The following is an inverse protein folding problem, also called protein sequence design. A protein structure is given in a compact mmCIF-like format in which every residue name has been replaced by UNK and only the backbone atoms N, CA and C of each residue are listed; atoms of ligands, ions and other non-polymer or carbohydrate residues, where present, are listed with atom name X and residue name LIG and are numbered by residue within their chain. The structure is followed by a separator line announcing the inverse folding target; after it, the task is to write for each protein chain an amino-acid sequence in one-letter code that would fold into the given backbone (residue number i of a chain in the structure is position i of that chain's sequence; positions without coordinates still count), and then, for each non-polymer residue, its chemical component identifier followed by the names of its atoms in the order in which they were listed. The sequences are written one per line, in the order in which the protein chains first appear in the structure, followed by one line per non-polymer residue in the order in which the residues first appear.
data_IF_237730442512
#
_entry.id   IF_237730442512
#
_cell.length_a   1.000
_cell.length_b   1.000
_cell.length_c   1.000
_cell.angle_alpha   90.00
_cell.angle_beta   90.00
_cell.angle_gamma   90.00
#
_symmetry.space_group_name_H-M   'P 1'
#
loop_
_entity.id
_entity.type
_entity.pdbx_description
1 polymer ?
#
# COMPACT_ATOMS: atom_id res chain seq x y z
N UNK A 1 3.08 8.38 14.26
CA UNK A 1 2.36 9.72 13.84
C UNK A 1 2.51 10.33 15.58
N UNK A 2 1.49 9.98 16.74
CA UNK A 2 1.80 10.60 17.59
C UNK A 2 3.10 10.76 18.16
N UNK A 3 3.69 9.90 18.40
CA UNK A 3 4.99 9.87 19.46
C UNK A 3 5.95 11.10 18.38
N UNK A 4 5.80 11.64 17.25
CA UNK A 4 6.06 12.60 16.54
C UNK A 4 5.54 13.87 16.87
N UNK A 5 4.19 14.16 16.91
CA UNK A 5 3.50 14.99 17.36
C UNK A 5 3.80 15.67 18.56
N UNK A 6 3.90 14.77 19.96
CA UNK A 6 4.65 15.14 21.04
C UNK A 6 5.89 15.42 20.59
N UNK A 7 6.45 14.86 19.93
CA UNK A 7 7.97 16.17 19.46
C UNK A 7 9.04 15.43 20.73
N UNK A 8 8.94 14.16 20.80
CA UNK A 8 9.81 13.96 22.65
C UNK A 8 10.74 12.14 21.62
N UNK A 9 10.95 12.03 20.20
CA UNK A 9 11.20 11.14 19.74
C UNK A 9 12.63 11.52 19.31
N UNK A 10 13.61 10.70 19.37
CA UNK A 10 15.10 10.52 18.55
C UNK A 10 15.10 10.30 17.21
N UNK A 11 13.79 10.27 16.47
CA UNK A 11 13.85 9.89 14.95
C UNK A 11 14.61 10.29 13.84
N UNK A 12 15.96 9.94 13.03
CA UNK A 12 16.09 10.83 12.36
C UNK A 12 15.33 10.78 11.05
N UNK A 13 15.12 9.20 10.64
CA UNK A 13 13.97 8.49 9.66
C UNK A 13 13.12 8.07 9.70
N UNK A 14 12.28 8.35 9.25
CA UNK A 14 10.57 7.53 8.87
C UNK A 14 10.56 7.58 7.69
N UNK A 15 9.78 6.11 8.04
CA UNK A 15 9.24 5.47 6.62
C UNK A 15 7.16 5.35 6.85
N UNK A 16 6.76 6.48 6.36
CA UNK A 16 5.68 6.80 6.60
C UNK A 16 5.11 6.41 5.22
N UNK A 17 3.67 6.09 5.04
CA UNK A 17 2.90 5.99 3.72
C UNK A 17 2.76 6.98 3.00
N UNK A 18 2.34 7.49 1.88
CA UNK A 18 2.08 8.36 1.17
C UNK A 18 1.05 9.63 2.01
N UNK A 19 -0.14 9.73 2.35
CA UNK A 19 -1.42 10.40 2.88
C UNK A 19 -0.51 10.72 4.28
N UNK A 20 0.01 9.64 4.80
CA UNK A 20 0.67 10.12 6.09
C UNK A 20 2.14 11.09 5.75
N UNK A 21 2.28 11.53 4.60
CA UNK A 21 3.58 12.61 4.41
C UNK A 21 2.59 14.05 3.88
N UNK A 22 1.54 13.31 3.27
CA UNK A 22 0.58 14.81 3.44
C UNK A 22 -0.06 15.84 4.26
N UNK A 23 -0.30 14.15 5.22
CA UNK A 23 -0.60 14.67 6.52
C UNK A 23 0.59 15.96 7.07
N UNK A 24 1.54 15.13 6.98
CA UNK A 24 2.63 15.98 8.34
C UNK A 24 3.45 16.94 7.58
N UNK A 25 2.98 17.08 6.25
CA UNK A 25 3.75 18.58 5.54
C UNK A 25 2.75 19.43 5.90
N UNK A 26 1.26 18.96 5.78
CA UNK A 26 0.22 20.29 6.34
C UNK A 26 0.28 20.64 8.23
N UNK A 27 0.79 19.75 8.46
CA UNK A 27 1.24 20.06 9.94
C UNK A 27 2.81 20.43 9.96
N UNK A 28 3.37 21.00 9.41
CA UNK A 28 5.28 21.16 9.32
C UNK A 28 5.65 20.44 10.07
N UNK A 29 5.53 18.81 10.34
CA UNK A 29 6.17 18.06 10.87
C UNK A 29 7.74 17.41 10.61
N UNK A 30 7.76 17.78 8.83
CA UNK A 30 8.90 17.28 8.21
C UNK A 30 9.58 18.53 7.44
N UNK A 31 11.01 18.05 7.79
CA UNK A 31 12.06 18.72 7.12
C UNK A 31 11.91 18.90 5.09
N UNK A 32 12.16 19.84 4.92
CA UNK A 32 12.56 19.83 3.56
C UNK A 32 14.00 19.35 3.25
N UNK A 33 13.95 18.59 2.19
CA UNK A 33 15.19 17.77 1.67
C UNK A 33 16.08 18.81 1.48
N UNK A 34 17.46 18.30 1.42
CA UNK A 34 18.46 19.28 0.65
C UNK A 34 19.12 17.88 -0.21
N UNK A 35 19.37 18.54 -1.32
CA UNK A 35 19.09 18.01 -3.21
C UNK A 35 20.50 17.28 -3.03
N UNK A 36 21.66 18.68 -2.81
CA UNK A 36 22.93 18.37 -2.63
C UNK A 36 23.13 17.12 -2.11
N UNK A 37 22.32 16.73 -0.65
CA UNK A 37 23.55 15.36 -0.33
C UNK A 37 22.23 14.12 -1.17
N UNK A 38 21.44 14.26 -2.05
CA UNK A 38 20.95 13.44 -2.41
C UNK A 38 20.92 12.44 -3.66
N UNK A 39 22.40 12.63 -4.07
CA UNK A 39 22.93 12.36 -5.73
C UNK A 39 22.10 11.28 -6.49
N UNK A 40 22.35 10.16 -5.60
CA UNK A 40 21.36 9.02 -6.05
C UNK A 40 19.06 8.98 -6.25
N UNK A 41 19.13 10.41 -5.96
CA UNK A 41 17.76 10.68 -6.44
C UNK A 41 17.76 10.59 -7.97
N UNK A 42 18.36 10.52 -8.89
CA UNK A 42 18.49 10.78 -10.08
C UNK A 42 18.18 9.36 -10.87
N UNK A 43 18.81 7.78 -9.87
CA UNK A 43 18.10 7.04 -9.96
C UNK A 43 16.58 6.48 -9.61
N UNK A 44 15.99 7.81 -9.27
CA UNK A 44 14.30 7.12 -9.26
C UNK A 44 13.85 7.30 -10.74
N UNK A 45 12.56 6.25 -10.85
CA UNK A 45 12.03 6.43 -12.02
C UNK A 45 11.30 8.07 -11.42
N UNK A 46 11.17 8.54 -12.98
CA UNK A 46 10.29 10.04 -12.89
C UNK A 46 8.55 9.23 -12.67
N UNK A 47 7.75 9.02 -13.08
CA UNK A 47 6.65 8.57 -12.69
C UNK A 47 6.46 8.01 -11.14
N UNK A 48 7.82 8.22 -10.16
CA UNK A 48 7.32 7.56 -8.80
C UNK A 48 7.98 9.29 -7.57
N UNK A 49 8.21 10.40 -8.95
CA UNK A 49 8.69 11.64 -8.14
C UNK A 49 7.85 12.60 -8.51
N UNK A 50 7.52 13.69 -8.00
CA UNK A 50 6.34 14.67 -7.73
C UNK A 50 5.12 14.46 -7.45
N UNK A 51 4.84 13.55 -6.58
CA UNK A 51 3.58 12.85 -6.93
C UNK A 51 2.79 13.95 -5.87
N UNK A 52 1.08 13.90 -6.18
CA UNK A 52 -0.21 14.72 -5.55
C UNK A 52 0.65 14.73 -3.73
N UNK A 53 0.92 13.83 -2.98
CA UNK A 53 0.96 13.92 -1.70
C UNK A 53 2.12 14.63 -1.29
N UNK A 54 3.40 14.61 -2.49
CA UNK A 54 4.66 15.90 -2.06
C UNK A 54 4.90 16.78 -3.48
N UNK A 55 4.55 17.26 -3.47
CA UNK A 55 4.57 18.02 -4.70
C UNK A 55 6.31 18.71 -4.93
N UNK A 56 6.61 18.60 -5.79
CA UNK A 56 8.33 18.64 -6.27
C UNK A 56 9.36 17.79 -5.48
N UNK A 57 8.60 16.81 -4.50
CA UNK A 57 9.26 15.64 -3.86
C UNK A 57 10.24 16.18 -2.63
N UNK A 58 9.36 17.14 -2.28
CA UNK A 58 10.34 18.85 -1.16
C UNK A 58 10.72 17.85 0.06
N UNK A 59 9.70 17.06 0.54
CA UNK A 59 10.12 16.70 2.07
C UNK A 59 10.22 15.29 2.13
N UNK A 60 9.81 13.98 1.20
CA UNK A 60 10.21 12.68 0.82
C UNK A 60 10.42 12.50 -0.27
N UNK A 61 10.90 11.59 0.03
CA UNK A 61 11.83 10.07 -1.25
C UNK A 61 10.92 8.52 -0.98
N UNK A 62 10.33 7.96 -2.38
CA UNK A 62 9.97 7.28 -2.75
C UNK A 62 10.81 5.79 -2.05
N UNK A 63 9.97 5.14 -1.06
CA UNK A 63 11.20 3.94 -1.32
C UNK A 63 11.03 2.60 -1.58
N UNK A 64 9.50 1.86 -1.40
CA UNK A 64 9.10 0.54 -1.80
C UNK A 64 7.85 1.38 -2.45
N UNK A 65 6.88 0.57 -3.21
CA UNK A 65 5.58 0.82 -3.95
C UNK A 65 4.95 -0.29 -4.10
N UNK A 66 3.39 -0.58 -4.53
CA UNK A 66 2.69 -1.86 -5.12
C UNK A 66 1.29 -1.42 -4.81
N UNK A 67 0.89 -2.19 -4.84
CA UNK A 67 -0.60 -2.21 -5.66
C UNK A 67 -1.56 -3.20 -4.34
N UNK A 68 -2.74 -2.73 -4.28
CA UNK A 68 -3.63 -3.53 -3.58
C UNK A 68 -4.70 -5.06 -4.59
N UNK A 69 -4.24 -6.30 -4.14
CA UNK A 69 -5.15 -6.85 -5.04
C UNK A 69 -5.51 -8.05 -4.08
N UNK A 70 -6.09 -9.19 -4.77
CA UNK A 70 -6.39 -10.73 -4.03
C UNK A 70 -5.67 -12.08 -4.11
N UNK A 71 -4.93 -12.35 -3.33
CA UNK A 71 -4.13 -13.22 -3.74
C UNK A 71 -5.26 -14.51 -3.13
N UNK A 72 -5.27 -15.64 -3.85
CA UNK A 72 -6.67 -16.61 -4.08
C UNK A 72 -5.40 -17.82 -4.16
N UNK A 73 -6.13 -19.17 -3.99
CA UNK A 73 -5.99 -20.58 -4.25
C UNK A 73 -6.59 -20.81 -5.39
N UNK A 74 -5.99 -21.22 -5.84
CA UNK A 74 -6.57 -21.91 -7.52
C UNK A 74 -6.76 -23.03 -7.59
N UNK A 75 -6.86 -24.06 -6.40
CA UNK A 75 -7.45 -25.32 -6.67
C UNK A 75 -8.77 -24.97 -5.68
N UNK A 76 -9.22 -23.90 -5.03
CA UNK A 76 -10.56 -23.12 -4.27
C UNK A 76 -11.16 -22.26 -5.28
N UNK A 77 -10.56 -21.40 -6.10
CA UNK A 77 -10.87 -20.69 -6.74
C UNK A 77 -10.72 -20.86 -8.39
N UNK A 78 -11.91 -21.23 -9.07
CA UNK A 78 -11.62 -22.07 -10.63
C UNK A 78 -12.11 -20.17 -11.70
N UNK A 79 -13.08 -19.45 -10.98
CA UNK A 79 -13.38 -18.66 -11.72
C UNK A 79 -12.57 -17.51 -11.91
N UNK A 80 -12.57 -16.48 -12.74
CA UNK A 80 -11.91 -15.62 -12.96
C UNK A 80 -11.85 -14.50 -11.80
N UNK A 81 -10.25 -14.23 -11.66
CA UNK A 81 -10.49 -12.89 -10.31
C UNK A 81 -9.83 -11.68 -10.93
N UNK A 82 -11.02 -11.09 -11.78
CA UNK A 82 -11.16 -10.11 -12.29
C UNK A 82 -11.90 -8.65 -11.81
N UNK A 83 -12.78 -9.02 -10.20
CA UNK A 83 -13.57 -7.68 -9.98
C UNK A 83 -13.69 -8.21 -8.60
N UNK A 84 -13.55 -6.93 -7.73
CA UNK A 84 -13.50 -7.20 -6.64
C UNK A 84 -14.87 -7.74 -5.99
N UNK A 85 -15.86 -7.84 -6.80
CA UNK A 85 -16.79 -8.69 -6.29
C UNK A 85 -16.93 -9.81 -6.00
N UNK A 86 -16.16 -10.64 -6.31
CA UNK A 86 -15.91 -12.02 -5.88
C UNK A 86 -15.75 -12.30 -4.27
N UNK A 87 -14.95 -10.81 -3.39
CA UNK A 87 -14.94 -11.05 -2.22
C UNK A 87 -16.27 -11.07 -1.27
N UNK A 88 -17.55 -11.11 -1.92
CA UNK A 88 -18.81 -10.95 -1.82
C UNK A 88 -19.52 -12.02 -2.54
N UNK A 89 -18.94 -12.81 -2.91
CA UNK A 89 -19.62 -14.20 -3.15
C UNK A 89 -19.89 -15.30 -2.32
N UNK A 90 -20.99 -15.37 -1.81
CA UNK A 90 -21.48 -16.35 -0.96
C UNK A 90 -20.81 -18.24 -1.22
N UNK A 91 -20.37 -18.59 -1.71
CA UNK A 91 -19.48 -19.64 -2.37
C UNK A 91 -18.39 -19.66 -1.46
N UNK A 92 -17.77 -18.85 -1.07
CA UNK A 92 -16.39 -18.50 -0.82
C UNK A 92 -16.93 -17.97 0.95
N UNK A 93 -17.96 -18.67 1.58
CA UNK A 93 -18.71 -17.82 2.71
C UNK A 93 -17.82 -18.61 3.80
N UNK A 94 -16.78 -17.84 4.43
CA UNK A 94 -16.29 -18.73 5.80
C UNK A 94 -14.38 -18.97 5.38
N UNK A 95 -14.35 -18.28 4.15
CA UNK A 95 -12.96 -18.56 3.33
C UNK A 95 -12.47 -17.30 2.96
N UNK A 96 -13.02 -16.38 3.19
CA UNK A 96 -12.63 -14.80 2.79
C UNK A 96 -11.81 -13.91 4.27
N UNK A 97 -10.58 -13.83 3.52
CA UNK A 97 -9.69 -12.94 4.45
C UNK A 97 -9.66 -11.69 4.42
N UNK A 98 -9.83 -10.48 5.17
CA UNK A 98 -9.75 -9.25 4.50
C UNK A 98 -8.30 -8.34 5.77
N UNK A 99 -8.26 -7.29 5.34
CA UNK A 99 -7.43 -6.64 6.17
C UNK A 99 -7.85 -5.53 7.02
N UNK A 100 -7.29 -6.02 8.45
CA UNK A 100 -7.79 -5.07 9.71
C UNK A 100 -7.26 -3.26 9.10
N UNK A 101 -7.75 -2.84 8.39
CA UNK A 101 -7.17 -1.79 7.50
C UNK A 101 -8.16 -0.99 7.20
N UNK A 102 -8.61 0.10 7.95
CA UNK A 102 -10.12 0.90 7.39
C UNK A 102 -9.58 1.25 6.08
N UNK A 103 -8.59 2.04 5.90
CA UNK A 103 -8.52 2.41 4.01
C UNK A 103 -8.53 1.73 3.12
N UNK A 104 -7.65 0.29 3.47
CA UNK A 104 -7.39 -0.36 1.99
C UNK A 104 -8.63 -1.28 2.29
N UNK A 105 -9.69 -1.63 3.45
CA UNK A 105 -10.63 -2.37 2.90
C UNK A 105 -11.52 -1.81 2.59
N UNK A 106 -12.04 -0.64 3.52
CA UNK A 106 -13.22 0.53 3.22
C UNK A 106 -12.91 1.04 1.03
N UNK A 107 -11.93 1.19 1.19
CA UNK A 107 -11.17 1.73 -0.12
C UNK A 107 -11.21 0.67 -1.25
N UNK A 108 -10.87 -0.70 -1.05
CA UNK A 108 -11.85 -1.63 -2.20
C UNK A 108 -12.86 -1.58 -2.01
N UNK A 109 -13.71 -1.37 -1.59
CA UNK A 109 -15.20 -1.30 -1.57
C UNK A 109 -15.56 -0.16 -2.53
N UNK A 110 -15.09 0.80 -1.72
CA UNK A 110 -15.91 1.93 -2.95
C UNK A 110 -15.62 1.75 -4.14
N UNK A 111 -13.91 1.37 -4.49
CA UNK A 111 -14.05 0.55 -6.14
C UNK A 111 -14.29 -0.11 -6.44
N UNK A 112 -14.86 -1.05 -5.75
CA UNK A 112 -15.86 -1.90 -6.45
C UNK A 112 -17.34 -1.49 -6.70
N UNK A 113 -18.03 -0.26 -5.44
CA UNK A 113 -18.88 0.46 -6.16
C UNK A 113 -18.77 1.33 -7.11
N UNK A 114 -17.66 1.73 -7.46
CA UNK A 114 -17.64 2.88 -8.98
C UNK A 114 -16.83 4.24 -8.35
N UNK A 115 -17.19 4.41 -6.96
CA UNK A 115 -16.19 5.44 -6.39
C UNK A 115 -14.69 5.65 -6.36
N UNK A 116 -14.27 6.76 -5.70
CA UNK A 116 -12.98 7.04 -5.34
C UNK A 116 -12.42 6.74 -4.19
N UNK A 117 -11.02 6.09 -4.06
CA UNK A 117 -10.67 5.53 -2.23
C UNK A 117 -10.94 6.89 -1.94
N UNK A 118 -10.56 8.17 -2.39
CA UNK A 118 -10.60 9.26 -1.23
C UNK A 118 -12.09 10.16 -1.36
N UNK A 119 -13.07 9.54 -1.91
CA UNK A 119 -14.34 10.40 -0.87
C UNK A 119 -14.25 11.12 0.00
N UNK A 120 -14.86 11.75 0.23
CA UNK A 120 -15.54 12.58 0.98
C UNK A 120 -17.49 13.06 1.04
N UNK A 121 -17.56 12.31 0.34
CA UNK A 121 -19.41 12.01 0.22
C UNK A 121 -19.52 10.87 1.16
N UNK A 122 -20.38 11.47 2.21
CA UNK A 122 -21.09 10.35 3.33
C UNK A 122 -22.11 9.58 2.50
N UNK A 123 -22.55 9.81 1.40
CA UNK A 123 -23.62 8.78 1.28
C UNK A 123 -22.83 7.48 0.32
N UNK A 124 -22.03 8.07 -0.35
CA UNK A 124 -20.68 6.98 -0.93
C UNK A 124 -20.36 6.17 -0.10
N UNK A 125 -20.11 6.09 1.28
CA UNK A 125 -18.86 5.76 2.75
C UNK A 125 -20.26 5.17 3.04
N UNK A 126 -21.44 6.09 2.83
CA UNK A 126 -22.43 4.99 3.74
C UNK A 126 -22.35 3.21 2.91
N UNK A 127 -22.99 3.82 2.02
CA UNK A 127 -22.99 2.76 0.60
C UNK A 127 -21.90 1.75 0.73
N UNK A 128 -20.63 2.05 0.76
CA UNK A 128 -19.41 1.20 1.26
C UNK A 128 -19.54 0.29 2.71
N UNK A 129 -20.13 1.04 3.50
CA UNK A 129 -20.27 0.40 4.97
C UNK A 129 -21.16 -0.82 4.89
N UNK A 130 -22.36 -0.20 4.13
CA UNK A 130 -23.31 -1.36 4.00
C UNK A 130 -23.32 -2.57 3.28
N UNK A 131 -22.25 -2.49 2.50
CA UNK A 131 -21.73 -3.46 1.70
C UNK A 131 -20.84 -4.28 2.34
N UNK A 132 -19.71 -3.92 3.22
CA UNK A 132 -19.17 -4.64 4.02
C UNK A 132 -19.73 -4.99 5.45
N UNK A 133 -20.76 -4.50 5.91
CA UNK A 133 -21.84 -4.99 6.58
C UNK A 133 -22.13 -6.44 6.24
N UNK A 134 -22.98 -6.34 5.03
CA UNK A 134 -23.51 -7.79 4.11
C UNK A 134 -22.22 -8.52 3.72
N UNK A 135 -21.21 -8.44 3.53
CA UNK A 135 -20.18 -9.38 3.42
C UNK A 135 -19.51 -9.88 4.60
N UNK A 136 -19.73 -9.21 5.90
CA UNK A 136 -18.91 -9.83 7.03
C UNK A 136 -19.56 -11.27 7.69
N UNK A 137 -20.94 -11.74 6.98
CA UNK A 137 -21.04 -13.31 7.58
C UNK A 137 -20.29 -14.21 6.29
N UNK A 138 -19.39 -13.84 5.25
CA UNK A 138 -18.78 -14.20 4.43
C UNK A 138 -17.01 -14.21 4.91
N UNK A 139 -16.91 -13.41 5.67
CA UNK A 139 -15.06 -13.45 6.37
C UNK A 139 -15.60 -14.32 6.83
N UNK A 140 -14.04 -14.76 7.09
CA UNK A 140 -13.43 -15.84 7.98
C UNK A 140 -12.59 -14.70 9.39
N UNK A 141 -11.79 -13.74 8.69
CA UNK A 141 -11.17 -13.19 9.93
C UNK A 141 -10.83 -11.56 8.76
N UNK A 142 -10.95 -10.63 9.93
CA UNK A 142 -9.75 -9.02 9.29
C UNK A 142 -8.67 -9.49 10.25
N UNK A 143 -7.16 -9.24 9.69
CA UNK A 143 -5.79 -9.84 10.19
C UNK A 143 -5.20 -8.92 9.26
N UNK A 144 -3.79 -8.18 9.92
CA UNK A 144 -2.90 -7.86 9.20
C UNK A 144 -1.95 -8.29 8.48
N UNK A 145 -1.19 -9.42 9.61
CA UNK A 145 -0.15 -10.20 9.10
C UNK A 145 -0.47 -11.70 9.09
N UNK A 146 -1.51 -12.33 9.83
CA UNK A 146 -1.41 -13.90 10.08
C UNK A 146 -2.57 -14.14 9.15
N UNK A 147 -3.08 -13.80 8.21
CA UNK A 147 -3.89 -14.23 6.48
C UNK A 147 -2.77 -14.73 6.18
N UNK A 148 -1.30 -14.45 5.87
CA UNK A 148 -0.31 -15.27 5.18
C UNK A 148 -0.07 -16.30 5.74
N UNK A 149 0.06 -16.87 7.03
CA UNK A 149 -0.06 -18.36 7.08
C UNK A 149 -1.00 -19.05 6.86
N UNK A 150 -2.82 -18.25 7.08
CA UNK A 150 -3.34 -19.25 6.81
C UNK A 150 -3.88 -19.18 5.25
N UNK A 151 -3.21 -18.83 4.02
CA UNK A 151 -3.01 -18.41 2.96
C UNK A 151 -1.98 -19.58 2.34
N UNK A 152 -0.74 -19.72 3.15
CA UNK A 152 -0.09 -20.70 2.61
C UNK A 152 -0.62 -22.11 3.34
N UNK A 153 -0.82 -22.24 4.17
CA UNK A 153 -1.66 -23.62 4.63
C UNK A 153 -3.04 -24.10 4.21
N UNK A 154 -3.63 -23.25 2.97
CA UNK A 154 -4.41 -23.54 1.85
C UNK A 154 -5.92 -23.35 2.91
N UNK A 155 -6.01 -22.64 3.82
CA UNK A 155 -6.87 -22.42 5.25
C UNK A 155 -8.32 -21.47 4.62
N UNK A 156 -7.84 -20.92 3.65
CA UNK A 156 -8.31 -19.77 3.03
C UNK A 156 -8.56 -19.73 1.47
N UNK A 157 -9.78 -19.29 0.78
CA UNK A 157 -9.62 -19.16 -0.53
C UNK A 157 -9.19 -17.85 -1.19
N UNK A 158 -9.58 -16.84 -0.83
CA UNK A 158 -9.32 -15.57 -0.98
C UNK A 158 -8.51 -14.31 0.40
N UNK A 159 -7.61 -13.91 0.17
CA UNK A 159 -7.14 -12.61 0.33
C UNK A 159 -7.37 -11.25 0.15
N UNK A 160 -7.48 -10.22 0.50
CA UNK A 160 -7.07 -9.03 0.15
C UNK A 160 -5.97 -8.91 0.84
N UNK A 161 -4.73 -8.33 -0.18
CA UNK A 161 -3.55 -7.99 -0.19
C UNK A 161 -2.61 -7.31 -0.80
N UNK A 162 -1.29 -6.62 -0.19
CA UNK A 162 -0.73 -5.75 -0.61
C UNK A 162 0.15 -6.60 -1.50
N UNK A 163 0.56 -6.01 -3.11
CA UNK A 163 1.11 -6.88 -3.93
C UNK A 163 2.45 -8.08 -3.82
N UNK A 164 2.90 -7.14 -2.74
CA UNK A 164 4.63 -7.76 -2.48
C UNK A 164 4.22 -8.82 -1.48
N UNK A 165 3.47 -8.65 -0.75
CA UNK A 165 3.40 -9.97 0.47
C UNK A 165 2.14 -10.86 -0.31
N UNK A 166 1.38 -10.97 -1.48
CA UNK A 166 1.44 -12.16 -2.96
C UNK A 166 2.60 -12.43 -3.08
N UNK A 167 3.32 -11.72 -3.81
CA UNK A 167 4.61 -12.55 -4.30
C UNK A 167 5.29 -13.33 -3.15
N UNK A 168 5.36 -13.18 -1.91
CA UNK A 168 6.04 -13.88 -1.05
C UNK A 168 5.56 -15.35 -0.88
N UNK A 169 4.21 -14.75 -0.51
CA UNK A 169 2.97 -16.19 -0.43
C UNK A 169 3.15 -17.00 -1.64
N UNK A 170 3.10 -16.31 -2.54
CA UNK A 170 3.27 -17.30 -3.73
C UNK A 170 4.80 -17.87 -4.46
N UNK A 171 5.30 -17.83 -3.90
CA UNK A 171 6.93 -18.08 -3.29
C UNK A 171 7.06 -19.44 -2.42
N UNK A 172 6.07 -19.21 -1.18
CA UNK A 172 5.53 -20.20 -0.56
C UNK A 172 5.28 -21.34 -0.84
N UNK A 173 3.56 -21.10 -1.65
CA UNK A 173 2.60 -22.06 -2.35
C UNK A 173 2.66 -22.03 -3.45
N UNK A 174 3.00 -22.88 -4.80
CA UNK A 174 2.43 -22.46 -5.40
C UNK A 174 0.67 -22.58 -5.87
N UNK A 175 0.32 -22.91 -5.90
CA UNK A 175 -1.42 -23.14 -5.59
C UNK A 175 -2.00 -21.81 -5.53
N UNK A 176 -1.04 -20.60 -4.85
CA UNK A 176 -1.46 -19.68 -5.12
C UNK A 176 -1.38 -18.67 -6.00
N UNK A 177 -2.32 -17.51 -6.09
CA UNK A 177 -1.95 -16.75 -7.28
C UNK A 177 -2.88 -15.01 -6.95
N UNK A 178 -2.28 -14.24 -7.72
CA UNK A 178 -2.46 -12.62 -7.06
C UNK A 178 -3.45 -12.11 -8.00
N UNK A 179 -4.36 -11.21 -8.17
CA UNK A 179 -4.84 -10.88 -9.19
C UNK A 179 -5.39 -9.22 -8.70
N UNK A 180 -5.05 -8.26 -9.81
CA UNK A 180 -5.68 -6.22 -9.24
C UNK A 180 -6.85 -6.78 -10.36
N UNK A 181 -7.96 -6.32 -9.59
CA UNK A 181 -9.32 -5.51 -10.04
C UNK A 181 -9.39 -5.13 -11.17
N UNK A 182 -10.33 -4.88 -11.97
CA UNK A 182 -10.39 -4.24 -13.56
C UNK A 182 -11.25 -2.70 -12.55
N UNK A 183 -11.57 -3.02 -11.49
CA UNK A 183 -12.33 -1.56 -10.91
C UNK A 183 -11.15 -0.64 -10.68
N UNK A 184 -10.10 -1.27 -10.56
CA UNK A 184 -8.74 -0.24 -9.98
C UNK A 184 -8.96 -0.74 -8.65
N UNK A 185 -7.39 0.16 -8.04
CA UNK A 185 -6.90 -0.23 -6.78
C UNK A 185 -6.41 0.64 -6.53
N UNK A 186 -5.60 0.38 -4.82
CA UNK A 186 -5.15 1.68 -4.03
C UNK A 186 -3.25 1.10 -4.90
N UNK A 187 -2.65 2.51 -5.25
CA UNK A 187 -1.46 2.54 -6.00
C UNK A 187 -0.90 3.16 -4.40
N UNK A 188 0.09 2.21 -3.70
CA UNK A 188 0.63 2.77 -1.91
C UNK A 188 2.27 3.14 -2.52
N UNK A 189 2.27 3.65 -1.66
CA UNK A 189 4.05 4.18 -1.89
C UNK A 189 4.87 4.39 0.01
N UNK A 190 5.41 3.41 0.37
CA UNK A 190 5.85 3.88 1.24
C UNK A 190 7.49 4.46 1.33
N UNK A 191 7.88 5.78 1.89
CA UNK A 191 8.58 6.74 1.73
C UNK A 191 9.86 6.92 3.22
N UNK A 192 10.82 7.86 2.27
CA UNK A 192 11.89 8.26 3.23
C UNK A 192 11.68 9.70 3.70
N UNK A 193 11.52 9.92 5.22
CA UNK A 193 11.37 11.26 5.14
C UNK A 193 12.23 11.84 6.51
N UNK A 194 12.37 13.26 6.98
CA UNK A 194 13.00 13.17 7.90
C UNK A 194 12.19 14.28 9.17
N UNK A 195 11.87 13.90 10.11
CA UNK A 195 11.01 15.00 11.33
C UNK A 195 11.86 16.04 11.44
N UNK A 196 11.13 17.07 11.29
CA UNK A 196 11.34 18.32 11.87
C UNK A 196 12.18 18.14 13.13
N UNK A 197 12.39 17.50 14.46
CA UNK A 197 12.36 17.22 15.64
C UNK A 197 14.11 16.70 15.24
N UNK A 198 14.20 16.02 14.16
CA UNK A 198 15.57 15.33 14.04
C UNK A 198 16.83 16.59 13.89
N UNK A 199 17.99 16.14 15.02
CA UNK A 199 19.21 17.24 15.06
C UNK A 199 19.91 16.60 13.96
N UNK A 200 20.18 15.57 13.70
CA UNK A 200 21.18 15.19 12.67
C UNK A 200 20.63 14.65 11.34
N UNK A 201 19.73 16.12 10.66
CA UNK A 201 19.53 16.52 9.15
C UNK A 201 20.62 15.94 7.84
N UNK A 202 21.52 16.33 8.24
CA UNK A 202 22.71 15.92 6.86
C UNK A 202 22.79 14.22 6.92
N UNK A 203 23.40 13.94 8.38
CA UNK A 203 23.28 12.32 8.39
C UNK A 203 21.99 11.06 7.94
N UNK A 204 21.05 11.88 8.07
CA UNK A 204 19.61 11.08 7.86
C UNK A 204 19.29 11.66 6.09
N UNK A 205 19.85 12.45 5.78
CA UNK A 205 19.89 12.66 3.84
C UNK A 205 21.19 12.09 3.23
N UNK A 206 21.91 11.58 3.95
CA UNK A 206 23.31 10.42 3.50
C UNK A 206 22.64 9.11 4.06
N UNK A 207 22.22 9.04 4.68
CA UNK A 207 21.00 7.52 4.84
C UNK A 207 20.12 7.22 3.64
N UNK A 208 19.16 8.16 3.62
CA UNK A 208 18.62 8.10 2.55
C UNK A 208 19.37 8.21 0.83
N UNK A 209 19.88 8.91 0.96
CA UNK A 209 21.03 8.61 -0.55
C UNK A 209 21.48 7.44 -0.40
N UNK A 210 22.39 7.18 0.27
CA UNK A 210 22.20 5.12 0.72
C UNK A 210 21.57 4.29 0.41
N UNK A 211 20.45 4.55 0.49
CA UNK A 211 19.00 3.68 0.43
C UNK A 211 18.75 3.89 -1.26
N UNK A 212 19.19 4.98 -1.86
CA UNK A 212 18.74 4.63 -2.95
C UNK A 212 19.66 4.57 -3.98
N UNK A 213 21.21 4.01 -3.48
CA UNK A 213 22.30 3.14 -4.22
C UNK A 213 21.36 2.05 -5.03
N UNK A 214 21.69 2.19 -6.49
CA UNK A 214 20.94 0.72 -7.09
C UNK A 214 20.86 -0.70 -6.36
N UNK A 215 21.71 -0.84 -5.67
CA UNK A 215 22.64 -2.57 -5.42
C UNK A 215 21.69 -2.37 -3.87
N UNK A 216 21.75 -1.49 -3.19
CA UNK A 216 20.73 -1.39 -1.81
C UNK A 216 19.35 -1.49 -2.36
N UNK A 217 18.57 -0.21 -2.87
CA UNK A 217 17.41 -0.46 -3.46
C UNK A 217 16.83 -2.08 -3.80
N UNK A 218 17.70 -2.96 -4.87
CA UNK A 218 17.60 -4.46 -5.02
C UNK A 218 17.81 -4.77 -3.95
N UNK A 219 18.24 -5.08 -3.31
CA UNK A 219 18.74 -5.73 -2.33
C UNK A 219 17.51 -5.89 -1.38
N UNK A 220 16.58 -4.57 -1.20
CA UNK A 220 15.68 -4.40 -0.15
C UNK A 220 14.49 -4.64 -0.30
N UNK A 221 13.81 -4.22 -2.02
CA UNK A 221 13.01 -4.88 -3.14
C UNK A 221 13.22 -6.55 -3.08
N UNK A 222 14.42 -7.04 -3.22
CA UNK A 222 14.39 -8.74 -3.50
C UNK A 222 14.04 -9.48 -1.82
N UNK A 223 14.96 -8.73 -0.64
CA UNK A 223 14.13 -8.98 0.49
C UNK A 223 13.09 -9.11 0.78
N UNK A 224 12.28 -7.58 0.51
CA UNK A 224 10.80 -7.23 0.95
C UNK A 224 9.93 -7.83 0.35
N UNK A 225 10.35 -8.20 -1.45
CA UNK A 225 9.39 -8.59 -1.97
C UNK A 225 8.16 -7.44 -2.80
N UNK A 226 8.38 -6.10 -2.36
CA UNK A 226 7.93 -5.16 -2.62
C UNK A 226 8.96 -4.57 -3.67
N UNK A 227 7.96 -3.68 -4.71
CA UNK A 227 8.57 -2.81 -5.81
C UNK A 227 9.14 -1.74 -5.35
N UNK A 228 10.48 -1.50 -6.50
CA UNK A 228 11.70 -0.54 -5.93
C UNK A 228 10.98 0.81 -6.97
N UNK A 229 10.94 1.97 -6.20
CA UNK A 229 10.77 3.29 -7.66
C UNK A 229 12.32 3.19 -8.24
N UNK A 230 13.74 2.95 -7.97
CA UNK A 230 14.91 2.89 -8.28
C UNK A 230 15.13 2.31 -10.09
N UNK A 231 14.72 2.60 -10.90
CA UNK A 231 15.00 2.06 -12.25
C UNK A 231 16.11 1.44 -12.79
N UNK A 232 17.38 1.90 -11.87
CA UNK A 232 18.53 1.58 -11.95
C UNK A 232 18.83 -0.05 -11.15
N UNK A 233 18.13 -0.43 -10.11
CA UNK A 233 17.72 -1.58 -9.46
C UNK A 233 17.10 -2.52 -10.20
N UNK A 234 16.16 -2.00 -11.19
CA UNK A 234 15.81 -3.28 -11.50
C UNK A 234 16.31 -4.73 -12.38
N UNK A 235 17.51 -3.84 -13.27
CA UNK A 235 18.70 -4.61 -13.76
C UNK A 235 19.38 -5.18 -12.61
N UNK A 236 19.42 -4.96 -11.59
CA UNK A 236 20.25 -5.86 -10.50
C UNK A 236 19.37 -7.25 -9.72
N UNK A 237 17.95 -7.17 -9.96
CA UNK A 237 16.79 -8.23 -9.09
C UNK A 237 16.71 -9.01 -10.02
N UNK A 238 16.53 -10.19 -9.88
CA UNK A 238 16.29 -11.45 -10.25
C UNK A 238 15.12 -11.28 -11.59
N UNK A 239 15.48 -11.37 -12.60
CA UNK A 239 14.51 -11.53 -13.90
C UNK A 239 13.49 -11.69 -13.72
N UNK A 240 12.90 -12.96 -12.91
CA UNK A 240 11.44 -13.02 -12.38
C UNK A 240 10.70 -12.13 -11.79
N UNK A 241 11.40 -11.55 -10.92
CA UNK A 241 11.12 -10.61 -10.47
C UNK A 241 10.69 -9.25 -11.22
N UNK A 242 12.06 -8.96 -11.69
CA UNK A 242 12.29 -7.73 -12.73
C UNK A 242 10.88 -7.50 -13.79
N UNK A 243 10.87 -8.94 -14.16
CA UNK A 243 9.82 -9.09 -15.23
C UNK A 243 8.20 -9.25 -14.59
N UNK A 244 7.99 -9.30 -13.16
CA UNK A 244 6.71 -9.76 -13.34
C UNK A 244 5.65 -8.58 -12.85
N UNK A 245 4.39 -8.59 -13.90
CA UNK A 245 3.74 -7.44 -14.28
C UNK A 245 2.81 -7.10 -12.83
N UNK A 246 2.91 -8.09 -11.65
CA UNK A 246 2.24 -7.67 -10.48
C UNK A 246 3.05 -6.62 -9.55
N UNK A 247 4.53 -6.28 -9.74
CA UNK A 247 5.61 -5.63 -9.77
C UNK A 247 5.68 -4.68 -10.25
N UNK A 248 6.12 -5.02 -10.98
CA UNK A 248 6.61 -4.12 -12.18
C UNK A 248 5.44 -3.63 -13.35
N UNK A 249 4.61 -3.46 -13.69
CA UNK A 249 3.05 -3.33 -14.60
C UNK A 249 3.88 -2.34 -15.57
N UNK A 250 3.50 -2.99 -16.98
CA UNK A 250 3.82 -1.56 -17.96
C UNK A 250 3.10 -0.53 -18.17
N UNK A 251 3.46 0.44 -18.92
CA UNK A 251 2.19 1.11 -18.97
C UNK A 251 2.28 2.60 -17.90
N UNK A 252 1.41 3.46 -17.84
CA UNK A 252 0.78 3.94 -17.33
C UNK A 252 -0.14 3.86 -15.94
N UNK A 253 0.78 3.74 -14.84
CA UNK A 253 0.42 3.29 -13.61
C UNK A 253 -0.84 3.85 -12.66
N UNK A 254 -1.10 5.25 -12.96
CA UNK A 254 -1.78 5.87 -12.65
C UNK A 254 -3.72 5.17 -13.60
N UNK A 255 -3.29 4.58 -14.52
CA UNK A 255 -4.42 3.87 -14.80
C UNK A 255 -5.00 2.50 -14.03
N UNK A 256 -4.04 1.68 -13.22
CA UNK A 256 -4.04 1.14 -12.76
C UNK A 256 -5.16 0.93 -11.42
N UNK A 257 -5.23 2.48 -10.72
CA UNK A 257 -6.11 3.01 -9.56
C UNK A 257 -5.77 4.20 -9.29
N UNK A 258 -5.79 4.59 -7.96
CA UNK A 258 -5.45 5.75 -6.72
C UNK A 258 -4.91 5.45 -5.75
N UNK A 259 -3.81 6.42 -5.93
CA UNK A 259 -2.88 6.63 -4.52
C UNK A 259 -3.99 7.58 -3.30
N UNK A 260 -3.61 7.11 -1.77
CA UNK A 260 -4.51 7.42 -0.86
C UNK A 260 -3.75 8.95 -0.77
N UNK A 261 -4.95 9.93 -0.22
CA UNK A 261 -4.67 10.94 0.14
C UNK A 261 -5.18 11.57 1.51
N UNK A 262 -4.31 12.58 2.14
CA UNK A 262 -5.32 13.30 3.33
C UNK A 262 -6.66 13.05 3.42
N UNK A 263 -7.46 13.13 4.26
CA UNK A 263 -8.87 12.96 3.98
C UNK A 263 -9.24 14.44 5.21
N UNK A 264 -7.92 14.95 5.89
CA UNK A 264 -7.97 15.95 6.53
C UNK A 264 -8.42 15.37 7.95
N UNK A 265 -10.21 16.10 8.38
CA UNK A 265 -11.13 15.86 9.26
C UNK A 265 -12.10 15.02 8.65
N UNK A 266 -12.14 14.63 7.87
CA UNK A 266 -12.85 13.60 6.94
C UNK A 266 -12.48 11.91 7.14
N UNK A 267 -11.48 11.64 8.17
CA UNK A 267 -10.75 10.92 8.29
C UNK A 267 -11.50 10.16 10.00
N UNK A 268 -11.90 11.12 10.48
CA UNK A 268 -12.66 10.71 11.54
C UNK A 268 -13.94 10.24 11.36
N UNK A 269 -14.94 10.52 9.83
CA UNK A 269 -15.98 9.79 9.72
C UNK A 269 -15.40 7.94 9.31
N UNK A 270 -14.24 8.07 8.31
CA UNK A 270 -13.95 6.77 7.96
C UNK A 270 -13.64 6.02 9.20
N UNK A 271 -13.12 6.26 10.44
CA UNK A 271 -12.70 5.74 11.68
C UNK A 271 -14.34 5.62 12.58
N UNK A 272 -15.51 6.22 12.20
CA UNK A 272 -16.83 5.87 13.27
C UNK A 272 -17.03 4.87 12.08
N UNK A 273 -16.93 4.80 10.77
CA UNK A 273 -17.87 3.58 9.97
C UNK A 273 -17.16 2.17 10.10
N UNK A 274 -15.39 2.22 10.13
CA UNK A 274 -14.87 1.37 10.60
C UNK A 274 -15.28 0.60 11.51
N UNK A 275 -15.58 1.10 13.01
CA UNK A 275 -16.10 0.58 13.97
C UNK A 275 -17.51 0.27 14.03
N UNK A 276 -18.35 1.03 13.39
CA UNK A 276 -19.43 0.48 13.17
C UNK A 276 -19.26 -1.04 12.27
N UNK A 277 -18.65 -1.18 11.16
CA UNK A 277 -18.55 -2.36 10.37
C UNK A 277 -18.37 -3.27 10.94
N UNK A 278 -17.58 -3.46 12.69
CA UNK A 278 -16.21 -4.06 13.01
C UNK A 278 -17.35 -4.55 14.28
N UNK A 279 -18.41 -3.83 14.82
CA UNK A 279 -19.22 -4.22 15.92
C UNK A 279 -20.50 -4.47 15.56
N UNK A 280 -20.82 -4.70 14.18
CA UNK A 280 -22.19 -5.09 13.63
C UNK A 280 -22.33 -6.67 13.98
#
# INVERSE_FOLDING_TARGET
LAKIEAGGTAYDVIFPSEYMIEYMISKDLLNELDYANLDNFKNLDERFTNLAYDANSKHSVPYLWGTMGIVYNKNMVTEPVDSWKILWDEKYAGKILMLDSSRDTIGVTLKMLGYSLNTKNMDELNEAKEALIAQKPLVRAYEVDTYKDQMIAEEAAMALCWSGDAMLLIEENENLAYAIPQEGTNLWFDTMAIPKTSQNKELAEKFINFMMRPEIAAKNSDYIKYASPNKEALSLLPEEDATNPYLYPEGDITQLGEVFLDLGEFTTEYDKVWTEIKSS
#
